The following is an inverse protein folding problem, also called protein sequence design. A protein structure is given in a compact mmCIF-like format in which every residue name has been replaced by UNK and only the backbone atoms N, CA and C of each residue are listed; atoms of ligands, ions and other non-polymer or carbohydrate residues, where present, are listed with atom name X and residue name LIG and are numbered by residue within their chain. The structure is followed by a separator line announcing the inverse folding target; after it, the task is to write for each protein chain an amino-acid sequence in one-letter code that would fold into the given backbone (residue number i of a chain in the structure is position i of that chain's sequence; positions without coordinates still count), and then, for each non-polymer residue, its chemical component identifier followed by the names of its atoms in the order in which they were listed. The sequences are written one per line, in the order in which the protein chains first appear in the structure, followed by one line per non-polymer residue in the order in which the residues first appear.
data_IF_821379937921
#
_entry.id   IF_821379937921
#
_cell.length_a   1.000
_cell.length_b   1.000
_cell.length_c   1.000
_cell.angle_alpha   90.00
_cell.angle_beta   90.00
_cell.angle_gamma   90.00
#
_symmetry.space_group_name_H-M   'P 1'
#
loop_
_entity.id
_entity.type
_entity.pdbx_description
1 polymer ?
#
# COMPACT_ATOMS: atom_id res chain seq x y z
N UNK A 1 12.04 -30.77 -7.89
CA UNK A 1 13.34 -30.39 -8.21
C UNK A 1 13.54 -28.74 -8.06
N UNK A 2 14.83 -29.01 -8.05
CA UNK A 2 15.35 -27.25 -7.70
C UNK A 2 14.84 -26.47 -7.77
N UNK A 3 13.74 -26.28 -9.11
CA UNK A 3 13.02 -25.46 -9.82
C UNK A 3 11.80 -24.63 -8.51
N UNK A 4 11.58 -25.79 -8.34
CA UNK A 4 10.14 -26.18 -7.26
C UNK A 4 10.13 -25.46 -6.02
N UNK A 5 11.79 -25.87 -5.41
CA UNK A 5 12.60 -25.68 -4.09
C UNK A 5 12.52 -24.09 -3.77
N UNK A 6 13.12 -23.86 -4.77
CA UNK A 6 14.19 -22.42 -4.77
C UNK A 6 12.26 -21.72 -4.97
N UNK A 7 11.66 -21.69 -5.63
CA UNK A 7 10.10 -20.92 -5.55
C UNK A 7 9.61 -21.12 -3.99
N UNK A 8 9.55 -22.34 -3.02
CA UNK A 8 9.08 -22.21 -2.04
C UNK A 8 9.88 -21.25 -0.96
N UNK A 9 11.09 -21.27 -1.31
CA UNK A 9 12.18 -21.00 -0.39
C UNK A 9 12.14 -19.32 -0.68
N UNK A 10 11.94 -18.96 -1.64
CA UNK A 10 11.65 -17.51 -1.99
C UNK A 10 10.51 -16.69 -1.85
N UNK A 11 9.46 -17.33 -1.72
CA UNK A 11 8.31 -17.40 -0.81
C UNK A 11 7.70 -17.22 0.42
N UNK A 12 6.83 -16.14 0.42
CA UNK A 12 6.58 -16.24 1.53
C UNK A 12 4.60 -16.76 1.51
N UNK A 13 4.02 -17.37 2.77
CA UNK A 13 2.67 -17.49 2.33
C UNK A 13 2.17 -16.37 3.02
N UNK A 14 0.87 -16.19 2.91
CA UNK A 14 0.03 -14.47 3.03
C UNK A 14 0.15 -14.17 4.91
N UNK A 15 -0.15 -15.71 5.24
CA UNK A 15 -0.28 -15.52 6.81
C UNK A 15 0.58 -15.71 7.76
N UNK A 16 2.14 -16.01 7.12
CA UNK A 16 3.31 -15.93 7.14
C UNK A 16 3.95 -14.24 7.61
N UNK A 17 3.12 -13.13 8.40
CA UNK A 17 3.71 -11.53 8.44
C UNK A 17 4.88 -11.76 8.53
N UNK A 18 5.99 -12.61 9.64
CA UNK A 18 7.30 -12.54 9.79
C UNK A 18 7.90 -12.40 8.52
N UNK A 19 7.55 -13.50 7.86
CA UNK A 19 8.22 -13.66 6.11
C UNK A 19 8.15 -12.71 5.25
N UNK A 20 6.71 -12.00 5.36
CA UNK A 20 6.25 -10.89 4.70
C UNK A 20 7.25 -9.50 4.88
N UNK A 21 6.97 -9.32 5.93
CA UNK A 21 7.65 -8.32 7.20
C UNK A 21 9.65 -8.28 6.43
N UNK A 22 10.23 -9.90 6.76
CA UNK A 22 11.08 -9.59 5.58
C UNK A 22 11.65 -8.99 4.74
N UNK A 23 10.74 -9.86 3.75
CA UNK A 23 11.12 -9.53 2.22
C UNK A 23 10.18 -8.12 2.05
N UNK A 24 9.34 -7.24 3.03
CA UNK A 24 9.11 -6.38 2.96
C UNK A 24 10.47 -4.94 3.35
N UNK A 25 11.28 -5.16 4.04
CA UNK A 25 12.57 -4.77 4.52
C UNK A 25 13.63 -4.86 3.48
N UNK A 26 13.65 -6.23 2.79
CA UNK A 26 14.80 -6.38 1.90
C UNK A 26 14.66 -5.68 0.62
N UNK A 27 13.17 -5.48 0.39
CA UNK A 27 12.77 -5.19 -0.95
C UNK A 27 12.50 -3.67 -1.10
N UNK A 28 11.87 -3.19 -0.20
CA UNK A 28 12.06 -1.36 0.10
C UNK A 28 13.44 -1.07 0.61
N UNK A 29 13.94 -1.99 1.38
CA UNK A 29 15.44 -1.46 1.22
C UNK A 29 16.60 -1.33 0.01
N UNK A 30 16.04 -2.05 -1.11
CA UNK A 30 16.67 -2.26 -2.25
C UNK A 30 18.17 -1.74 -2.09
N UNK A 31 18.72 -2.26 -3.25
CA UNK A 31 19.95 -2.38 -3.57
C UNK A 31 21.01 -1.40 -2.42
N UNK A 32 20.73 -0.23 -2.11
CA UNK A 32 20.73 1.24 -2.29
C UNK A 32 21.26 1.31 -0.23
N UNK A 33 22.15 1.64 0.23
CA UNK A 33 22.15 1.87 1.32
C UNK A 33 21.54 3.14 2.03
N UNK A 34 21.56 4.32 1.28
CA UNK A 34 20.37 5.20 1.84
C UNK A 34 19.04 5.21 1.87
N UNK A 35 18.56 4.34 1.24
CA UNK A 35 17.18 4.08 1.47
C UNK A 35 17.32 2.97 2.74
N UNK A 36 18.24 2.17 3.55
CA UNK A 36 18.12 1.52 4.60
C UNK A 36 18.73 2.41 5.41
N UNK A 37 18.86 3.28 5.59
CA UNK A 37 19.45 4.19 6.89
C UNK A 37 18.30 5.16 7.19
N UNK A 38 17.33 5.53 5.79
CA UNK A 38 16.21 6.14 6.26
C UNK A 38 15.10 6.05 6.74
N UNK A 39 14.98 4.06 7.02
CA UNK A 39 13.71 3.53 7.27
C UNK A 39 13.95 2.68 8.00
N UNK A 40 15.20 2.25 8.82
CA UNK A 40 15.45 1.31 9.79
C UNK A 40 14.25 0.31 9.47
N UNK A 41 14.72 -0.32 8.58
CA UNK A 41 13.83 -1.45 8.59
C UNK A 41 14.06 -2.58 9.28
N UNK A 42 14.98 -2.62 10.09
CA UNK A 42 14.96 -3.84 11.79
C UNK A 42 13.14 -3.96 12.23
N UNK A 43 13.00 -2.41 12.10
CA UNK A 43 11.64 -1.90 12.60
C UNK A 43 10.50 -1.94 12.40
N UNK A 44 10.16 -2.21 10.58
CA UNK A 44 9.22 -2.06 10.20
C UNK A 44 8.28 -3.40 10.56
N UNK A 45 7.03 -3.15 10.99
CA UNK A 45 6.09 -3.87 11.33
C UNK A 45 4.85 -3.97 10.40
N UNK A 46 4.33 -4.58 9.45
CA UNK A 46 3.06 -5.04 8.92
C UNK A 46 2.02 -4.39 9.57
N UNK A 47 0.88 -3.75 9.81
CA UNK A 47 -0.66 -3.26 10.16
C UNK A 47 -1.17 -4.34 9.57
N UNK A 48 -1.89 -4.04 8.21
CA UNK A 48 -2.75 -4.36 7.67
C UNK A 48 -2.16 -4.90 6.37
N UNK A 49 -2.68 -5.68 5.90
CA UNK A 49 -2.93 -6.48 4.45
C UNK A 49 -4.13 -6.75 4.09
N UNK A 50 -3.94 -6.60 2.24
CA UNK A 50 -4.95 -6.67 1.56
C UNK A 50 -4.77 -7.11 0.57
N UNK A 51 -5.59 -8.27 -0.16
CA UNK A 51 -5.77 -8.98 -1.30
C UNK A 51 -6.43 -8.58 -2.15
N UNK A 52 -6.22 -8.38 -3.15
CA UNK A 52 -7.08 -8.55 -4.22
C UNK A 52 -6.28 -9.53 -5.39
N UNK A 53 -7.45 -10.59 -6.19
CA UNK A 53 -6.54 -10.78 -7.06
C UNK A 53 -5.18 -11.77 -7.14
N UNK A 54 -4.18 -11.21 -7.84
CA UNK A 54 -2.70 -11.65 -7.89
C UNK A 54 -2.08 -10.91 -6.93
N UNK A 55 -2.44 -9.78 -6.32
CA UNK A 55 -2.03 -9.16 -5.61
C UNK A 55 -2.03 -8.89 -4.11
N UNK A 56 -1.38 -8.87 -3.39
CA UNK A 56 -1.44 -8.59 -1.99
C UNK A 56 -0.21 -7.04 -1.31
N UNK A 57 -1.11 -6.31 -1.02
CA UNK A 57 -0.38 -5.54 -0.31
C UNK A 57 -0.02 -5.65 0.77
N UNK A 58 0.74 -4.44 1.52
CA UNK A 58 1.14 -4.51 2.96
C UNK A 58 1.15 -3.15 3.09
N UNK A 59 0.96 -2.51 4.07
CA UNK A 59 0.57 -1.94 4.95
C UNK A 59 1.48 -1.68 6.16
N UNK A 60 3.20 -0.65 6.37
CA UNK A 60 3.89 -1.46 7.43
C UNK A 60 4.35 0.62 8.11
N UNK A 61 4.49 -0.16 9.48
CA UNK A 61 5.13 1.29 9.95
C UNK A 61 6.20 0.71 10.83
N UNK A 62 6.89 1.54 11.76
CA UNK A 62 8.05 1.59 12.49
C UNK A 62 7.20 2.17 14.00
N UNK A 63 5.75 2.17 13.97
CA UNK A 63 5.66 2.80 15.00
C UNK A 63 5.83 4.39 15.97
N UNK A 64 6.91 4.93 15.19
CA UNK A 64 7.16 6.45 14.85
C UNK A 64 7.30 7.31 14.20
N UNK A 65 5.91 7.24 13.19
CA UNK A 65 5.31 8.27 12.24
C UNK A 65 5.85 7.58 10.83
N UNK A 66 6.52 6.57 10.57
CA UNK A 66 7.14 6.44 9.30
C UNK A 66 6.13 5.34 8.75
N UNK A 67 5.64 5.12 7.81
CA UNK A 67 4.70 4.62 7.02
C UNK A 67 5.33 3.93 5.53
N UNK A 68 5.05 3.00 5.60
CA UNK A 68 5.44 2.16 3.79
C UNK A 68 4.22 1.47 3.31
N UNK A 69 4.38 1.19 1.81
CA UNK A 69 3.60 0.15 1.71
C UNK A 69 4.55 -1.14 0.61
N UNK A 70 4.10 -2.20 0.94
CA UNK A 70 4.95 -3.11 -0.08
C UNK A 70 3.97 -3.86 -0.98
N UNK A 71 3.82 -3.70 -1.65
CA UNK A 71 3.08 -4.72 -3.11
C UNK A 71 3.53 -5.98 -3.51
N UNK A 72 3.17 -7.66 -3.10
CA UNK A 72 3.65 -8.73 -3.40
C UNK A 72 3.14 -8.84 -4.65
N UNK A 73 4.00 -9.83 -5.36
CA UNK A 73 3.12 -10.43 -5.91
C UNK A 73 2.93 -12.15 -6.25
N UNK A 74 2.19 -12.47 -6.33
CA UNK A 74 1.61 -14.50 -6.58
C UNK A 74 2.98 -14.73 -7.11
N UNK A 75 3.20 -15.81 -6.34
CA UNK A 75 4.28 -16.73 -6.88
C UNK A 75 3.29 -18.04 -8.16
N UNK A 76 4.39 -17.61 -9.37
CA UNK A 76 4.00 -18.45 -10.21
C UNK A 76 3.94 -19.95 -10.11
N UNK A 77 4.29 -20.36 -9.10
CA UNK A 77 4.38 -22.15 -8.82
C UNK A 77 3.26 -22.36 -7.97
N UNK A 78 3.20 -21.42 -6.35
CA UNK A 78 2.71 -21.55 -5.62
C UNK A 78 1.77 -20.20 -5.09
N UNK A 79 0.15 -20.84 -5.61
CA UNK A 79 -0.38 -19.48 -5.93
C UNK A 79 -1.19 -19.21 -4.49
N UNK A 80 -0.53 -19.63 -3.14
CA UNK A 80 -0.87 -18.62 -1.99
C UNK A 80 0.33 -18.17 -1.73
N UNK A 81 1.30 -18.08 -1.89
CA UNK A 81 2.58 -17.42 -1.77
C UNK A 81 2.87 -16.52 -2.46
N UNK A 82 3.81 -15.63 -1.90
CA UNK A 82 3.87 -14.29 -2.27
C UNK A 82 5.45 -13.67 -2.88
N UNK A 83 5.78 -13.41 -3.44
CA UNK A 83 7.24 -12.42 -3.69
C UNK A 83 7.27 -11.14 -3.59
N UNK A 84 8.39 -10.36 -3.28
CA UNK A 84 8.54 -9.21 -3.27
C UNK A 84 8.26 -8.13 -4.70
N UNK A 85 7.06 -7.29 -4.46
CA UNK A 85 7.28 -7.04 -6.20
C UNK A 85 7.23 -5.32 -5.90
N UNK A 86 7.32 -4.56 -5.52
CA UNK A 86 7.02 -3.43 -5.52
C UNK A 86 6.48 -2.26 -4.07
N UNK A 87 6.67 -1.01 -4.54
CA UNK A 87 5.81 -0.65 -3.28
C UNK A 87 6.16 1.24 -3.23
N UNK A 88 5.91 1.73 -2.01
CA UNK A 88 6.41 3.09 -1.65
C UNK A 88 7.29 2.76 -0.38
N UNK A 89 8.37 3.17 -0.32
CA UNK A 89 9.25 2.47 0.55
C UNK A 89 9.13 4.32 1.57
N UNK A 90 8.21 5.51 1.17
CA UNK A 90 7.90 6.27 1.83
C UNK A 90 6.72 6.98 1.81
N UNK A 91 5.58 6.71 2.72
CA UNK A 91 4.63 7.61 3.08
C UNK A 91 4.49 8.60 3.94
N UNK A 92 4.09 10.00 3.71
CA UNK A 92 4.14 11.12 4.35
C UNK A 92 2.89 10.58 5.61
N UNK A 93 3.27 10.78 6.79
CA UNK A 93 2.15 10.71 8.12
C UNK A 93 0.96 11.54 8.08
N UNK A 94 -0.12 11.24 8.34
CA UNK A 94 -1.32 12.16 8.11
C UNK A 94 -1.72 12.32 6.82
N UNK A 95 -1.48 11.96 5.90
CA UNK A 95 -1.95 12.11 4.34
C UNK A 95 -2.34 10.84 3.55
N UNK A 96 -3.17 10.75 2.80
CA UNK A 96 -3.36 9.61 1.96
C UNK A 96 -2.25 9.59 0.67
N UNK A 97 -1.48 8.17 0.33
CA UNK A 97 -1.06 8.21 -0.79
C UNK A 97 -1.54 7.44 -1.32
N UNK A 98 -1.08 7.54 -2.99
CA UNK A 98 -2.06 6.24 -3.69
C UNK A 98 -0.43 5.55 -4.99
N UNK A 99 -0.66 4.59 -4.82
CA UNK A 99 -0.02 3.64 -6.01
C UNK A 99 -0.48 2.73 -7.19
N UNK A 100 -0.69 3.69 -8.15
CA UNK A 100 -1.39 3.05 -9.81
C UNK A 100 -0.25 2.42 -10.61
N UNK A 101 -0.82 1.06 -10.99
CA UNK A 101 -0.20 0.72 -11.81
C UNK A 101 -1.28 -0.48 -12.75
N UNK A 102 -0.99 -1.02 -14.17
CA UNK A 102 -1.65 -1.42 -15.26
C UNK A 102 -0.56 -2.53 -15.45
N UNK A 103 -1.25 -3.60 -16.53
CA UNK A 103 -1.54 -4.44 -17.46
C UNK A 103 -1.95 -4.06 -18.61
N UNK A 104 -2.25 -5.44 -19.18
CA UNK A 104 -2.85 -5.42 -20.16
C UNK A 104 -4.26 -5.62 -20.15
N UNK A 105 -4.90 -6.12 -19.09
CA UNK A 105 -5.98 -6.50 -18.67
C UNK A 105 -6.95 -5.28 -17.59
N UNK A 106 -6.38 -5.21 -17.15
CA UNK A 106 -6.66 -4.41 -15.55
C UNK A 106 -5.74 -2.81 -15.15
N UNK A 107 -6.24 -1.89 -14.27
CA UNK A 107 -5.98 -0.63 -13.55
C UNK A 107 -5.64 -1.56 -12.06
N UNK A 108 -4.57 -1.39 -11.69
CA UNK A 108 -4.29 -1.55 -9.99
C UNK A 108 -4.37 -0.34 -9.05
N UNK A 109 -5.38 -0.13 -8.48
CA UNK A 109 -5.22 1.09 -7.95
C UNK A 109 -4.80 1.08 -5.97
N UNK A 110 -3.99 1.66 -5.69
CA UNK A 110 -3.54 1.49 -4.41
C UNK A 110 -3.74 2.69 -3.64
N UNK A 111 -4.40 2.80 -2.48
CA UNK A 111 -4.84 3.77 -1.77
C UNK A 111 -4.11 3.64 -0.21
N UNK A 112 -3.07 4.36 0.20
CA UNK A 112 -2.50 3.62 1.74
C UNK A 112 -2.18 4.69 2.21
N UNK A 113 -2.33 5.03 3.77
CA UNK A 113 -1.75 5.89 4.19
C UNK A 113 -1.90 5.47 6.04
N UNK A 114 -1.43 5.95 6.86
CA UNK A 114 -1.36 6.06 8.49
C UNK A 114 -1.20 7.48 8.96
N UNK A 115 -1.52 7.28 10.31
CA UNK A 115 -1.78 8.73 11.54
C UNK A 115 -2.62 9.97 10.64
N UNK A 116 -3.20 9.01 10.24
CA UNK A 116 -4.91 10.35 9.30
C UNK A 116 -5.25 11.21 10.88
N UNK A 117 -5.79 12.28 9.74
CA UNK A 117 -6.46 13.14 11.12
C UNK A 117 -7.80 12.24 11.88
N UNK A 118 -8.07 11.94 13.26
CA UNK A 118 -8.99 12.01 14.01
C UNK A 118 -10.45 11.68 13.51
N UNK A 119 -10.83 13.13 12.91
CA UNK A 119 -12.09 13.75 12.18
C UNK A 119 -11.83 12.99 10.96
N UNK A 120 -11.30 12.37 10.51
CA UNK A 120 -11.02 11.72 8.85
C UNK A 120 -11.94 10.69 8.77
N UNK A 121 -13.47 10.26 8.86
CA UNK A 121 -13.94 9.08 8.64
C UNK A 121 -14.11 8.62 7.43
N UNK A 122 -13.58 9.28 6.08
CA UNK A 122 -14.01 9.00 4.65
C UNK A 122 -12.69 9.81 3.78
N UNK A 123 -12.58 8.95 2.83
CA UNK A 123 -11.91 9.57 1.71
C UNK A 123 -12.53 9.70 0.32
N UNK A 124 -12.58 10.29 -0.46
CA UNK A 124 -12.70 9.98 -2.17
C UNK A 124 -11.79 10.56 -2.98
N UNK A 125 -12.18 9.59 -3.97
CA UNK A 125 -11.19 9.73 -5.23
C UNK A 125 -12.24 9.53 -6.25
N UNK A 126 -11.57 10.26 -7.80
CA UNK A 126 -12.21 9.58 -8.75
C UNK A 126 -11.45 9.24 -9.50
N UNK A 127 -12.69 8.37 -10.53
CA UNK A 127 -11.72 7.66 -11.73
C UNK A 127 -13.22 7.38 -12.78
N UNK A 128 -12.50 7.97 -14.16
CA UNK A 128 -13.42 7.66 -15.16
C UNK A 128 -14.56 8.85 -14.82
N UNK A 129 -14.45 9.91 -14.05
CA UNK A 129 -15.68 10.92 -13.83
C UNK A 129 -16.36 10.35 -12.98
N UNK A 130 -16.28 8.83 -12.13
CA UNK A 130 -16.98 8.82 -10.94
C UNK A 130 -16.27 9.34 -9.76
N UNK A 131 -16.94 9.81 -8.71
CA UNK A 131 -16.44 9.89 -7.30
C UNK A 131 -16.76 8.65 -6.50
N UNK A 132 -15.87 8.67 -6.00
CA UNK A 132 -16.16 7.12 -4.98
C UNK A 132 -15.82 7.45 -3.65
N UNK A 133 -16.62 7.19 -2.68
CA UNK A 133 -16.32 7.63 -1.33
C UNK A 133 -16.15 6.08 -0.51
N UNK A 134 -14.88 6.49 0.55
CA UNK A 134 -14.42 5.36 1.01
C UNK A 134 -14.09 5.36 2.19
N UNK A 135 -14.42 4.22 3.30
CA UNK A 135 -14.33 4.46 4.92
C UNK A 135 -12.95 4.27 5.21
N UNK A 136 -12.75 5.30 6.45
CA UNK A 136 -11.33 5.31 7.21
C UNK A 136 -11.59 4.67 8.37
N UNK A 137 -10.81 3.16 8.50
CA UNK A 137 -10.78 2.87 9.96
C UNK A 137 -9.36 2.89 10.71
N UNK A 138 -9.28 3.23 12.17
CA UNK A 138 -8.35 3.30 12.36
C UNK A 138 -7.38 4.29 12.18
N UNK A 139 -7.75 5.32 11.74
CA UNK A 139 -6.19 6.24 11.07
C UNK A 139 -5.26 5.47 10.22
N UNK A 140 -5.83 4.93 9.57
CA UNK A 140 -5.13 4.46 8.78
C UNK A 140 -6.12 3.84 7.47
N UNK A 141 -5.44 3.46 5.88
CA UNK A 141 -5.79 2.98 4.84
C UNK A 141 -4.82 2.17 4.51
N UNK A 142 -5.85 1.06 3.27
CA UNK A 142 -4.97 0.33 2.89
C UNK A 142 -6.03 -0.45 2.02
N UNK A 143 -6.43 -0.03 0.45
CA UNK A 143 -7.29 -0.41 -0.60
C UNK A 143 -6.76 -0.72 -1.96
N UNK A 144 -7.33 -1.66 -2.17
CA UNK A 144 -6.56 -2.19 -3.27
C UNK A 144 -7.98 -2.31 -4.41
N UNK A 145 -7.94 -1.30 -5.85
CA UNK A 145 -9.14 -1.56 -6.20
C UNK A 145 -8.41 -1.98 -7.71
N UNK A 146 -8.95 -3.08 -8.40
CA UNK A 146 -9.19 -3.57 -9.54
C UNK A 146 -9.97 -3.21 -10.50
N UNK A 147 -9.55 -2.14 -11.45
CA UNK A 147 -10.11 -1.83 -12.43
C UNK A 147 -10.14 -2.19 -13.98
N UNK A 148 -11.49 -3.03 -14.63
CA UNK A 148 -10.80 -3.41 -15.78
C UNK A 148 -10.78 -2.61 -17.15
N UNK A 149 -11.29 -1.12 -16.87
CA UNK A 149 -10.09 -0.16 -17.91
C UNK A 149 -9.01 0.49 -17.63
N UNK A 150 -8.14 0.35 -18.34
CA UNK A 150 -6.65 0.39 -18.33
C UNK A 150 -6.03 1.16 -18.77
N UNK A 151 -7.15 2.59 -19.25
CA UNK A 151 -6.89 3.74 -20.00
C UNK A 151 -6.70 4.96 -19.12
N UNK A 152 -7.34 4.45 -17.67
CA UNK A 152 -7.27 6.06 -17.03
C UNK A 152 -6.75 5.19 -15.04
N UNK A 153 -5.41 5.01 -15.38
CA UNK A 153 -4.66 4.27 -14.26
C UNK A 153 -4.62 5.58 -13.37
N UNK A 154 -4.75 6.37 -13.64
CA UNK A 154 -3.98 8.32 -12.80
C UNK A 154 -5.23 8.14 -11.96
N UNK A 155 -5.88 7.71 -10.43
CA UNK A 155 -6.41 7.93 -9.82
C UNK A 155 -5.67 8.54 -8.25
N UNK A 156 -5.91 9.57 -7.85
CA UNK A 156 -5.34 10.16 -6.40
C UNK A 156 -6.40 10.24 -5.63
N UNK A 157 -6.03 10.14 -4.22
CA UNK A 157 -7.32 11.15 -2.68
C UNK A 157 -7.58 12.41 -3.45
N UNK A 158 -8.68 12.80 -3.23
CA UNK A 158 -9.09 13.91 -3.39
C UNK A 158 -9.00 14.64 -2.40
N UNK A 159 -10.41 14.29 -1.33
CA UNK A 159 -10.86 14.82 -0.28
C UNK A 159 -11.01 13.87 1.08
N UNK A 160 -10.62 14.16 2.35
CA UNK A 160 -10.87 13.56 3.47
C UNK A 160 -12.03 14.37 4.09
N UNK A 161 -12.79 13.19 4.36
CA UNK A 161 -14.44 14.07 4.92
C UNK A 161 -14.34 13.60 6.81
N UNK A 162 -15.52 14.30 7.22
CA UNK A 162 -15.67 13.47 8.50
C UNK A 162 -16.59 12.89 8.44
N UNK A 163 -17.12 12.73 9.58
CA UNK A 163 -18.81 11.49 9.66
C UNK A 163 -19.96 12.18 8.94
N UNK A 164 -19.73 13.66 8.85
CA UNK A 164 -21.05 14.06 8.23
C UNK A 164 -20.63 14.14 6.64
N UNK A 165 -19.90 13.61 6.30
CA UNK A 165 -19.81 13.89 4.76
C UNK A 165 -18.91 15.02 4.61
N UNK A 166 -18.27 15.81 5.31
CA UNK A 166 -17.91 17.16 4.95
C UNK A 166 -16.58 17.30 4.93
N UNK A 167 -16.05 18.42 4.28
CA UNK A 167 -14.33 18.20 3.88
C UNK A 167 -13.61 18.90 5.35
N UNK A 168 -12.59 17.95 5.57
CA UNK A 168 -11.92 18.15 6.41
C UNK A 168 -11.19 19.66 6.26
N UNK A 169 -10.74 20.55 6.39
CA UNK A 169 -10.18 21.89 6.61
C UNK A 169 -8.33 21.86 6.62
N UNK A 170 -8.21 20.59 6.09
CA UNK A 170 -6.41 20.59 6.40
C UNK A 170 -5.68 21.44 5.59
N UNK A 171 -5.46 22.45 6.68
CA UNK A 171 -4.27 24.03 5.65
C UNK A 171 -3.14 22.70 5.48
N UNK A 172 -2.96 22.77 4.31
CA UNK A 172 -1.89 22.07 3.47
C UNK A 172 -0.70 22.85 3.47
N UNK A 173 0.72 22.13 4.95
CA UNK A 173 1.78 23.12 4.43
C UNK A 173 2.64 23.53 2.88
N UNK A 174 2.34 24.77 2.98
CA UNK A 174 3.23 25.00 1.91
C UNK A 174 1.71 25.94 1.11
N UNK A 175 0.44 26.44 1.89
CA UNK A 175 -0.50 27.41 1.05
C UNK A 175 -0.13 28.54 2.35
N UNK A 176 1.29 29.47 2.04
CA UNK A 176 1.30 30.25 2.57
C UNK A 176 1.11 31.46 1.73
#
# INVERSE_FOLDING_TARGET
GAYVGYHYLTSAAETDLVALEKKAAEYLGGPGEIVRSEFGYEALSIVETERRGDYLAALCTDGQGRWALCVYDQDPVFPDRWRGGGGKPSLEAGTLGSWNFGNSREAVIIFCGGDLPEDAAYYTFRNSGITYTCPIEDRQVLDVFLLPDTSDISSYPEELLDQNLEPLDISREGDV
#
